data_IF_878388445215
#
_entry.id   IF_878388445215
#
_cell.length_a   1.000
_cell.length_b   1.000
_cell.length_c   1.000
_cell.angle_alpha   90.00
_cell.angle_beta   90.00
_cell.angle_gamma   90.00
#
_symmetry.space_group_name_H-M   'P 1'
#
loop_
_entity.id
_entity.type
_entity.pdbx_description
1 polymer ?
#
# COMPACT_ATOMS: atom_id res chain seq x y z
N UNK A 1 33.52 -8.28 12.18
CA UNK A 1 31.72 -7.97 11.87
C UNK A 1 32.03 -6.45 10.73
N UNK A 2 31.72 -6.74 9.54
CA UNK A 2 31.96 -5.43 9.01
C UNK A 2 30.97 -4.59 9.22
N UNK A 3 31.42 -3.46 9.76
CA UNK A 3 30.03 -2.17 9.89
C UNK A 3 30.08 -1.76 8.50
N UNK A 4 29.52 -2.53 8.07
CA UNK A 4 28.40 -1.43 6.35
C UNK A 4 27.95 -0.07 7.26
N UNK A 5 28.47 0.88 6.99
CA UNK A 5 27.59 2.33 7.44
C UNK A 5 26.66 2.56 6.27
N UNK A 6 25.26 2.32 7.06
CA UNK A 6 24.29 2.87 6.37
C UNK A 6 24.12 3.95 5.43
N UNK A 7 23.61 3.62 4.43
CA UNK A 7 23.57 4.87 3.44
C UNK A 7 24.59 5.05 2.00
N UNK A 8 25.40 4.58 2.37
CA UNK A 8 27.02 4.04 0.93
C UNK A 8 26.58 2.67 -0.10
N UNK A 9 25.73 2.23 0.54
CA UNK A 9 25.13 1.02 0.03
C UNK A 9 24.10 0.02 0.11
N UNK A 10 23.00 -0.12 -0.71
CA UNK A 10 21.89 -0.56 -0.86
C UNK A 10 22.34 -2.22 0.07
N UNK A 11 21.29 -2.37 1.11
CA UNK A 11 21.33 -3.36 1.53
C UNK A 11 20.19 -4.39 1.13
N UNK A 12 20.41 -5.40 0.67
CA UNK A 12 19.42 -6.42 0.01
C UNK A 12 19.44 -7.57 0.93
N UNK A 13 20.12 -7.57 1.75
CA UNK A 13 19.60 -8.71 3.09
C UNK A 13 19.19 -7.69 3.98
N UNK A 14 18.48 -7.59 5.23
CA UNK A 14 18.21 -7.32 6.44
C UNK A 14 19.26 -7.65 7.83
N UNK A 15 19.27 -9.36 7.44
CA UNK A 15 19.83 -9.97 8.51
C UNK A 15 21.32 -9.70 8.71
N UNK A 16 22.02 -9.00 7.58
CA UNK A 16 23.17 -8.45 7.74
C UNK A 16 23.54 -6.93 8.09
N UNK A 17 22.04 -6.45 9.20
CA UNK A 17 22.38 -5.34 9.56
C UNK A 17 22.74 -5.61 11.48
N UNK A 18 22.00 -6.87 11.60
CA UNK A 18 21.99 -7.58 12.85
C UNK A 18 21.05 -6.60 13.89
N UNK A 19 20.23 -7.96 14.62
CA UNK A 19 19.49 -7.57 15.00
C UNK A 19 18.70 -6.51 16.10
N UNK A 20 20.13 -5.25 16.98
CA UNK A 20 19.67 -4.23 17.45
C UNK A 20 19.62 -3.25 16.05
N UNK A 21 19.69 -3.33 15.33
CA UNK A 21 19.41 -2.29 14.34
C UNK A 21 18.14 -2.69 13.35
N UNK A 22 17.73 -3.63 12.87
CA UNK A 22 16.66 -4.67 12.83
C UNK A 22 15.56 -4.06 13.48
N UNK A 23 15.42 -4.21 14.44
CA UNK A 23 14.63 -3.58 15.71
C UNK A 23 14.25 -2.53 15.49
N UNK A 24 14.99 -1.54 15.55
CA UNK A 24 15.06 0.19 15.47
C UNK A 24 14.52 0.39 14.03
N UNK A 25 15.08 -0.11 13.02
CA UNK A 25 13.83 0.31 12.06
C UNK A 25 12.85 -0.59 11.40
N UNK A 26 12.58 -1.65 12.09
CA UNK A 26 11.17 -2.56 12.06
C UNK A 26 9.96 -1.38 12.53
N UNK A 27 10.22 -0.83 14.20
CA UNK A 27 10.01 0.15 14.78
C UNK A 27 9.64 1.11 14.42
N UNK A 28 10.64 1.90 13.64
CA UNK A 28 10.11 2.96 12.81
C UNK A 28 9.56 2.74 11.60
N UNK A 29 9.55 1.72 10.61
CA UNK A 29 8.98 1.24 9.79
C UNK A 29 7.08 1.20 10.32
N UNK A 30 6.70 0.65 11.28
CA UNK A 30 5.48 0.22 12.19
C UNK A 30 5.10 1.65 12.43
N UNK A 31 5.60 2.45 12.69
CA UNK A 31 4.88 4.06 13.29
C UNK A 31 4.90 4.87 11.53
N UNK A 32 5.96 4.85 10.85
CA UNK A 32 5.49 5.00 9.03
C UNK A 32 3.94 5.03 8.90
N UNK A 33 4.24 3.69 8.91
CA UNK A 33 3.01 2.54 7.97
C UNK A 33 1.64 3.13 8.86
N UNK A 34 2.06 2.87 10.29
CA UNK A 34 0.57 2.96 11.44
C UNK A 34 -0.46 3.78 11.02
N UNK A 35 -0.03 5.30 10.88
CA UNK A 35 -0.75 6.57 9.88
C UNK A 35 -1.53 5.95 8.52
N UNK A 36 -0.97 6.04 7.53
CA UNK A 36 -1.85 5.08 6.63
C UNK A 36 -2.80 4.38 6.36
N UNK A 37 -2.28 3.07 7.70
CA UNK A 37 -3.25 2.06 7.48
C UNK A 37 -4.16 2.41 8.40
N UNK A 38 -4.17 3.16 9.90
CA UNK A 38 -5.68 4.02 10.29
C UNK A 38 -6.25 4.68 9.52
N UNK A 39 -5.74 5.60 8.74
CA UNK A 39 -6.43 6.69 8.41
C UNK A 39 -7.43 6.50 7.04
N UNK A 40 -6.97 5.83 6.21
CA UNK A 40 -7.42 5.34 5.23
C UNK A 40 -8.59 4.36 5.04
N UNK A 41 -8.87 3.55 6.44
CA UNK A 41 -10.57 2.66 6.40
C UNK A 41 -10.88 3.85 7.36
N UNK A 42 -10.62 4.70 8.19
CA UNK A 42 -11.28 5.70 8.61
C UNK A 42 -12.10 6.86 7.43
N UNK A 43 -11.25 7.01 6.49
CA UNK A 43 -11.73 7.91 5.59
C UNK A 43 -12.62 7.23 5.07
N UNK A 44 -12.41 6.36 4.48
CA UNK A 44 -12.68 4.98 3.77
C UNK A 44 -14.31 4.43 4.22
N UNK A 45 -14.98 4.72 5.38
CA UNK A 45 -15.95 4.11 5.99
C UNK A 45 -15.29 2.49 6.36
N UNK A 46 -14.45 1.97 6.01
CA UNK A 46 -14.06 0.77 6.63
C UNK A 46 -13.99 0.70 8.26
N UNK A 47 -13.95 -0.95 8.41
CA UNK A 47 -14.09 -0.50 10.01
C UNK A 47 -12.33 -0.81 10.28
N UNK A 48 -11.97 0.00 11.47
CA UNK A 48 -10.72 0.21 11.54
C UNK A 48 -9.27 -1.28 12.39
N UNK A 49 -10.52 -1.91 12.71
CA UNK A 49 -9.92 -2.84 14.00
C UNK A 49 -9.94 -4.48 12.48
N UNK A 50 -10.82 -4.54 12.26
CA UNK A 50 -10.72 -5.01 10.74
C UNK A 50 -9.69 -5.35 9.84
N UNK A 51 -9.29 -4.05 9.36
CA UNK A 51 -8.81 -3.53 8.16
C UNK A 51 -7.12 -4.32 8.75
N UNK A 52 -6.70 -3.40 10.00
CA UNK A 52 -5.41 -3.68 10.65
C UNK A 52 -5.53 -5.24 11.00
N UNK A 53 -6.14 -6.11 11.28
CA UNK A 53 -6.46 -7.63 11.32
C UNK A 53 -5.89 -8.26 9.68
N UNK A 54 -6.32 -7.80 8.51
CA UNK A 54 -6.10 -8.45 7.34
C UNK A 54 -4.96 -7.66 7.02
N UNK A 55 -4.52 -6.51 7.60
CA UNK A 55 -3.11 -6.00 7.10
C UNK A 55 -2.18 -6.69 7.77
N UNK A 56 -2.67 -6.90 8.84
CA UNK A 56 -1.19 -8.11 9.56
C UNK A 56 -1.64 -9.50 8.50
N UNK A 57 -2.15 -10.14 8.75
CA UNK A 57 -2.80 -11.25 7.92
C UNK A 57 -1.86 -11.32 6.58
N UNK A 58 -2.29 -9.90 5.58
CA UNK A 58 -1.78 -10.12 4.72
C UNK A 58 -0.42 -10.02 4.44
N UNK A 59 0.17 -9.10 5.32
CA UNK A 59 1.68 -9.17 5.39
C UNK A 59 2.74 -10.50 5.66
N UNK A 60 1.93 -11.26 6.82
CA UNK A 60 2.32 -12.78 7.41
C UNK A 60 2.18 -13.37 5.73
N UNK A 61 1.02 -13.86 4.94
CA UNK A 61 1.36 -14.51 4.08
C UNK A 61 2.22 -14.02 2.94
N UNK A 62 2.06 -12.54 2.74
CA UNK A 62 3.22 -12.36 1.89
C UNK A 62 4.59 -12.04 1.98
N UNK A 63 4.89 -12.19 3.43
CA UNK A 63 6.49 -12.82 4.16
C UNK A 63 6.65 -14.70 3.92
N UNK A 64 5.25 -14.92 4.42
CA UNK A 64 5.60 -16.73 3.90
C UNK A 64 5.65 -16.88 2.29
N UNK A 65 4.68 -15.96 1.30
CA UNK A 65 4.83 -16.40 0.03
C UNK A 65 6.38 -15.49 -0.48
N UNK A 66 7.26 -14.72 0.18
CA UNK A 66 8.30 -14.05 -0.40
C UNK A 66 9.19 -14.75 0.90
N UNK A 67 9.48 -16.25 1.37
CA UNK A 67 10.15 -16.68 2.06
C UNK A 67 11.28 -15.37 3.20
N UNK A 68 10.59 -14.67 3.61
CA UNK A 68 11.07 -13.20 4.01
C UNK A 68 12.41 -13.15 3.74
N UNK A 69 12.47 -12.77 2.49
CA UNK A 69 13.48 -12.41 1.00
C UNK A 69 13.00 -10.71 1.08
N UNK A 70 11.85 -10.09 1.60
CA UNK A 70 11.09 -8.85 0.94
C UNK A 70 11.07 -8.50 2.60
N UNK A 71 11.47 -7.64 3.15
CA UNK A 71 10.83 -6.69 4.60
C UNK A 71 10.19 -5.91 4.06
N UNK A 72 8.79 -5.95 3.98
CA UNK A 72 7.72 -5.36 3.60
C UNK A 72 6.24 -5.72 4.47
N UNK A 73 5.68 -4.13 5.23
CA UNK A 73 4.61 -3.69 5.34
C UNK A 73 3.32 -3.93 4.43
N UNK A 74 2.52 -4.55 4.25
CA UNK A 74 1.28 -4.40 3.86
C UNK A 74 0.47 -3.80 4.06
N UNK A 75 0.35 -2.49 4.16
CA UNK A 75 -0.96 -1.84 4.41
C UNK A 75 -1.90 -1.11 3.53
N UNK A 76 -3.04 -0.26 4.18
CA UNK A 76 -4.20 0.44 2.98
C UNK A 76 -3.04 1.37 2.25
N UNK A 77 -3.76 1.64 1.49
CA UNK A 77 -3.28 2.46 -0.01
C UNK A 77 -4.27 3.66 0.26
N UNK A 78 -3.66 5.04 0.38
CA UNK A 78 -4.47 6.14 -0.20
C UNK A 78 -5.32 6.37 -1.82
N UNK A 79 -4.33 5.50 -2.58
CA UNK A 79 -5.17 5.78 -3.80
C UNK A 79 -6.80 4.60 -4.13
N UNK A 80 -6.53 4.42 -3.15
CA UNK A 80 -8.14 3.61 -3.10
C UNK A 80 -9.25 4.14 -2.41
N UNK A 81 -8.84 5.44 -1.59
CA UNK A 81 -9.96 6.15 -0.84
C UNK A 81 -10.72 6.81 -1.89
N UNK A 82 -10.87 7.55 -3.31
CA UNK A 82 -11.45 8.02 -4.02
C UNK A 82 -12.29 6.66 -4.68
N UNK A 83 -11.49 5.48 -4.58
CA UNK A 83 -12.55 3.71 -5.34
C UNK A 83 -13.59 4.01 -4.02
N UNK A 84 -13.29 4.04 -2.61
CA UNK A 84 -14.12 3.52 -1.62
C UNK A 84 -15.27 4.43 -1.95
N UNK A 85 -14.94 5.68 -1.88
CA UNK A 85 -15.55 6.77 -1.88
C UNK A 85 -16.99 6.87 -3.43
N UNK A 86 -16.38 6.46 -4.42
CA UNK A 86 -17.09 6.85 -5.13
C UNK A 86 -18.15 5.63 -5.28
N UNK A 87 -17.59 4.39 -4.78
CA UNK A 87 -18.88 3.26 -4.57
C UNK A 87 -19.75 3.44 -3.64
N UNK A 88 -19.82 4.22 -2.52
CA UNK A 88 -20.45 4.47 -1.44
C UNK A 88 -21.36 5.80 -1.43
N UNK A 89 -21.27 7.02 -2.24
CA UNK A 89 -21.94 7.87 -2.48
C UNK A 89 -23.06 7.55 -3.27
N UNK A 90 -24.40 8.01 -2.51
CA UNK A 90 -25.67 7.61 -3.12
C UNK A 90 -26.01 9.20 -3.74
N UNK A 91 -25.89 9.79 -2.98
CA UNK A 91 -25.74 11.72 -3.37
C UNK A 91 -25.75 12.50 -2.98
N UNK A 92 -26.18 13.93 -3.14
CA UNK A 92 -25.34 14.87 -2.48
C UNK A 92 -26.76 16.31 -2.00
N UNK A 93 -26.63 16.16 -0.05
CA UNK A 93 -27.53 17.18 -0.08
C UNK A 93 -27.91 18.33 -0.43
N UNK A 94 -28.62 19.10 -0.40
CA UNK A 94 -28.90 20.49 -1.10
C UNK A 94 -27.72 21.83 -0.59
N UNK A 95 -27.04 21.20 0.73
CA UNK A 95 -26.07 21.88 1.51
C UNK A 95 -24.81 21.86 1.06
N UNK A 96 -24.65 20.69 0.11
CA UNK A 96 -23.13 20.23 -0.67
C UNK A 96 -23.06 19.31 0.09
N UNK A 97 -23.38 18.97 1.34
CA UNK A 97 -22.76 17.42 1.89
C UNK A 97 -22.98 16.19 1.11
N UNK A 98 -21.92 15.03 1.26
CA UNK A 98 -22.07 13.96 0.72
C UNK A 98 -22.72 12.64 0.97
N UNK A 99 -23.87 12.42 0.33
CA UNK A 99 -24.70 11.12 1.54
C UNK A 99 -23.79 9.61 1.04
N UNK A 100 -23.61 8.85 1.71
CA UNK A 100 -22.80 7.91 2.20
C UNK A 100 -23.59 6.65 2.33
N UNK A 101 -23.79 5.66 2.29
CA UNK A 101 -24.06 3.97 1.85
C UNK A 101 -23.12 3.52 2.77
N UNK A 102 -22.66 2.77 3.57
CA UNK A 102 -22.18 1.80 4.05
C UNK A 102 -22.15 0.56 3.76
N UNK A 103 -23.42 0.18 3.38
CA UNK A 103 -23.65 -1.07 2.76
C UNK A 103 -22.91 -1.52 1.72
N UNK A 104 -22.79 -0.50 0.59
CA UNK A 104 -21.74 -0.55 -0.44
C UNK A 104 -20.22 -0.82 -0.60
N UNK A 105 -19.73 -0.48 0.93
CA UNK A 105 -18.55 -1.21 1.11
C UNK A 105 -18.00 -2.29 0.72
N UNK A 106 -18.75 -3.56 0.87
CA UNK A 106 -18.53 -4.65 0.62
C UNK A 106 -18.01 -5.20 -1.17
N UNK A 107 -18.79 -4.30 -1.87
CA UNK A 107 -18.58 -4.24 -3.39
C UNK A 107 -17.80 -3.39 -3.53
N UNK A 108 -17.11 -2.23 -2.91
CA UNK A 108 -16.10 -1.42 -2.85
C UNK A 108 -14.57 -2.43 -2.80
N UNK A 109 -14.82 -3.30 -1.86
CA UNK A 109 -14.14 -4.40 -0.86
C UNK A 109 -13.73 -5.24 -2.38
N UNK A 110 -14.44 -5.67 -3.06
CA UNK A 110 -14.81 -6.56 -3.93
C UNK A 110 -14.09 -5.97 -5.34
N UNK A 111 -14.17 -4.72 -5.78
CA UNK A 111 -13.87 -3.83 -6.97
C UNK A 111 -11.97 -3.96 -6.51
N UNK A 112 -11.80 -3.89 -5.16
CA UNK A 112 -10.21 -3.63 -5.05
C UNK A 112 -9.56 -4.81 -4.78
N UNK A 113 -10.82 -5.95 -4.50
CA UNK A 113 -9.90 -7.59 -5.05
C UNK A 113 -9.57 -7.63 -6.17
N UNK A 114 -10.46 -7.26 -7.26
CA UNK A 114 -10.02 -7.49 -8.50
C UNK A 114 -9.26 -6.65 -8.79
N UNK A 115 -8.58 -5.41 -8.78
CA UNK A 115 -7.68 -4.78 -8.74
C UNK A 115 -6.57 -5.21 -8.15
N UNK A 116 -6.60 -6.03 -7.61
CA UNK A 116 -5.22 -7.01 -6.98
C UNK A 116 -5.19 -7.65 -7.81
N UNK A 117 -6.16 -8.24 -9.02
CA UNK A 117 -5.22 -9.13 -10.30
C UNK A 117 -4.69 -8.25 -11.08
N UNK A 118 -4.91 -7.36 -11.14
CA UNK A 118 -3.94 -6.60 -11.98
C UNK A 118 -2.27 -6.69 -11.84
N UNK A 119 -2.22 -6.90 -10.56
CA UNK A 119 -1.30 -7.28 -10.40
C UNK A 119 -0.03 -8.45 -10.87
N UNK A 120 -1.31 -9.55 -10.86
CA UNK A 120 -0.99 -10.55 -11.63
C UNK A 120 -0.78 -10.45 -12.68
N UNK A 121 -0.85 -9.75 -13.86
CA UNK A 121 -0.70 -9.49 -15.04
C UNK A 121 -0.10 -8.66 -15.50
N UNK A 122 0.46 -7.64 -14.49
CA UNK A 122 1.66 -6.90 -14.46
C UNK A 122 2.47 -7.55 -14.06
N UNK A 123 2.75 -8.72 -12.68
CA UNK A 123 4.07 -9.41 -13.16
C UNK A 123 4.24 -10.25 -14.28
N UNK A 124 3.16 -11.05 -14.66
CA UNK A 124 3.57 -11.49 -15.65
C UNK A 124 3.99 -10.71 -17.06
N UNK A 125 3.74 -9.65 -17.58
CA UNK A 125 4.26 -8.64 -18.19
C UNK A 125 5.98 -8.63 -17.48
N UNK A 126 6.10 -8.34 -16.93
CA UNK A 126 7.65 -8.43 -15.89
C UNK A 126 8.13 -9.38 -16.02
N UNK A 127 7.90 -10.77 -15.64
CA UNK A 127 8.64 -11.89 -16.26
C UNK A 127 8.83 -11.99 -18.00
N UNK A 128 7.99 -11.57 -18.42
CA UNK A 128 7.34 -11.79 -20.37
C UNK A 128 9.02 -11.27 -21.19
N UNK A 129 8.23 -9.81 -20.53
CA UNK A 129 9.17 -8.67 -21.29
C UNK A 129 10.64 -7.96 -20.33
N UNK A 130 10.51 -8.09 -19.40
CA UNK A 130 11.63 -8.29 -18.59
C UNK A 130 10.79 -6.81 -17.82
N UNK A 131 12.34 -6.76 -16.71
CA UNK A 131 11.58 -4.99 -15.78
C UNK A 131 12.44 -4.16 -16.54
N UNK A 132 13.24 -4.27 -17.66
CA UNK A 132 13.99 -2.60 -18.69
C UNK A 132 12.66 -2.49 -19.35
N UNK A 133 11.74 -2.61 -20.46
CA UNK A 133 11.22 -3.05 -21.48
C UNK A 133 10.11 -2.69 -20.49
N UNK A 134 9.39 -2.88 -19.38
CA UNK A 134 7.95 -2.49 -18.23
C UNK A 134 8.11 -1.46 -18.64
N UNK A 135 9.43 -1.25 -17.33
CA UNK A 135 9.48 0.19 -16.84
C UNK A 135 9.78 1.33 -17.81
N UNK A 136 9.82 1.23 -19.24
CA UNK A 136 9.81 2.29 -20.05
C UNK A 136 8.49 3.24 -20.43
N UNK A 137 7.44 2.10 -20.18
CA UNK A 137 5.60 2.44 -19.68
C UNK A 137 5.49 3.27 -18.77
N UNK A 138 6.48 3.11 -17.39
CA UNK A 138 6.12 3.54 -16.09
C UNK A 138 7.29 4.45 -15.79
N UNK A 139 7.48 5.72 -17.16
CA UNK A 139 8.95 6.61 -16.75
C UNK A 139 8.59 7.46 -15.31
N UNK A 140 9.65 7.89 -14.13
CA UNK A 140 9.37 8.56 -13.17
C UNK A 140 8.70 10.08 -13.11
N UNK A 141 8.94 10.65 -15.14
CA UNK A 141 7.86 11.59 -15.14
C UNK A 141 7.03 11.78 -15.22
N UNK A 142 6.44 10.48 -15.20
CA UNK A 142 4.80 10.08 -15.20
C UNK A 142 4.44 9.51 -13.70
N UNK A 143 5.38 8.65 -12.88
CA UNK A 143 4.50 8.36 -11.45
C UNK A 143 4.78 9.32 -10.61
N UNK A 144 5.97 10.22 -10.98
CA UNK A 144 6.30 11.72 -10.03
C UNK A 144 5.00 12.37 -9.94
N UNK A 145 4.53 12.67 -10.49
CA UNK A 145 3.62 13.72 -10.71
C UNK A 145 1.87 13.00 -10.17
N UNK A 146 1.99 11.81 -10.26
CA UNK A 146 0.76 11.50 -10.25
C UNK A 146 0.75 11.30 -8.18
N UNK A 147 2.30 11.06 -7.65
CA UNK A 147 2.23 10.77 -6.29
C UNK A 147 1.75 11.99 -5.60
N UNK A 148 2.82 13.33 -6.04
CA UNK A 148 2.19 14.63 -6.07
C UNK A 148 1.06 14.95 -5.85
N UNK A 149 0.31 14.47 -6.99
CA UNK A 149 -1.46 14.81 -6.76
C UNK A 149 -2.41 13.95 -5.40
N UNK A 150 -1.91 12.57 -5.55
CA UNK A 150 -2.31 12.11 -4.41
C UNK A 150 -2.05 12.03 -3.21
N UNK A 151 -0.39 13.06 -3.25
CA UNK A 151 -0.29 13.89 -1.75
C UNK A 151 -1.07 14.83 -1.31
N UNK A 152 -1.55 15.76 -2.39
CA UNK A 152 -2.10 17.31 -2.27
C UNK A 152 -3.91 16.82 -1.90
N UNK A 153 -4.01 15.80 -2.38
CA UNK A 153 -5.18 15.63 -2.18
C UNK A 153 -5.76 14.88 -0.82
N UNK A 154 -5.17 14.54 0.18
CA UNK A 154 -4.89 14.05 1.00
C UNK A 154 -4.33 15.44 2.18
N UNK A 155 -3.97 16.40 1.54
CA UNK A 155 -3.53 17.48 2.80
C UNK A 155 -4.50 18.55 2.33
#
# INVERSE_FOLDING_TARGET
MNNKSIGTEPVYDARTLGAPRMFILGLQHMFAMFGATVLVPALSGLDVATTLLFAGLGTLLFHLLTKGKVPAFLGSSFAFIGGYNAVRTIGTNPDGSVIYNNDLLAYACFGVAIAGLMYIILSTLFKVFGVKKVMRYFPPIVTGPIIIAIGLTLS
#
